data_IF_969356539788
#
_entry.id   IF_969356539788
#
_cell.length_a   1.000
_cell.length_b   1.000
_cell.length_c   1.000
_cell.angle_alpha   90.00
_cell.angle_beta   90.00
_cell.angle_gamma   90.00
#
_symmetry.space_group_name_H-M   'P 1'
#
loop_
_entity.id
_entity.type
_entity.pdbx_description
1 polymer ?
#
# COMPACT_ATOMS: atom_id res chain seq x y z
N UNK A 1 -8.22 -42.85 -4.39
CA UNK A 1 -8.88 -41.81 -5.02
C UNK A 1 -9.47 -41.74 -6.39
N UNK A 2 -10.03 -41.65 -6.93
CA UNK A 2 -10.27 -41.35 -8.25
C UNK A 2 -10.10 -39.88 -8.32
N UNK A 3 -9.49 -39.42 -9.65
CA UNK A 3 -9.40 -37.80 -10.15
C UNK A 3 -10.14 -37.47 -11.52
N UNK A 4 -11.04 -36.93 -11.40
CA UNK A 4 -12.19 -36.61 -12.43
C UNK A 4 -11.91 -35.04 -13.16
N UNK A 5 -11.98 -34.66 -14.38
CA UNK A 5 -12.14 -33.64 -15.02
C UNK A 5 -12.56 -32.64 -14.67
N UNK A 6 -12.38 -31.56 -14.19
CA UNK A 6 -13.38 -30.54 -14.15
C UNK A 6 -14.06 -30.16 -15.37
N UNK A 7 -13.68 -29.83 -16.03
CA UNK A 7 -14.49 -29.99 -17.34
C UNK A 7 -15.31 -30.51 -18.22
N UNK A 8 -15.24 -31.48 -18.12
CA UNK A 8 -16.14 -32.83 -18.36
C UNK A 8 -16.55 -33.87 -17.46
N UNK A 9 -15.88 -34.04 -16.22
CA UNK A 9 -16.02 -34.82 -15.46
C UNK A 9 -16.00 -36.14 -15.81
N UNK A 10 -15.17 -36.67 -16.95
CA UNK A 10 -14.39 -38.38 -16.90
C UNK A 10 -13.27 -38.50 -16.24
N UNK A 11 -13.49 -39.58 -15.67
CA UNK A 11 -12.87 -39.95 -14.47
C UNK A 11 -10.99 -39.64 -15.40
N UNK A 12 -10.10 -39.19 -14.93
CA UNK A 12 -8.58 -39.55 -15.28
C UNK A 12 -7.84 -40.59 -15.28
N UNK A 13 -7.71 -41.29 -16.24
CA UNK A 13 -6.79 -42.51 -15.77
C UNK A 13 -5.46 -42.51 -15.17
N UNK A 14 -4.64 -43.18 -15.04
CA UNK A 14 -3.80 -43.22 -14.39
C UNK A 14 -2.24 -43.02 -15.54
N UNK A 15 -2.48 -43.62 -16.69
CA UNK A 15 -1.63 -43.18 -17.87
C UNK A 15 -1.92 -41.63 -18.42
N UNK A 16 -2.39 -41.10 -17.73
CA UNK A 16 -2.55 -39.67 -18.48
C UNK A 16 -2.03 -39.19 -17.61
N UNK A 17 -1.39 -39.29 -16.53
CA UNK A 17 -0.46 -38.42 -15.34
C UNK A 17 0.58 -38.53 -15.18
N UNK A 18 1.64 -37.59 -15.65
CA UNK A 18 2.81 -37.16 -15.96
C UNK A 18 3.50 -36.89 -14.75
N UNK A 19 3.88 -37.82 -13.84
CA UNK A 19 4.06 -37.84 -12.62
C UNK A 19 5.42 -36.88 -12.06
N UNK A 20 6.21 -37.17 -13.14
CA UNK A 20 7.71 -36.32 -13.67
C UNK A 20 7.66 -35.13 -13.83
N UNK A 21 6.28 -34.65 -14.07
CA UNK A 21 6.05 -33.46 -14.41
C UNK A 21 5.23 -32.79 -13.51
N UNK A 22 4.61 -33.40 -12.74
CA UNK A 22 3.24 -33.25 -12.32
C UNK A 22 2.27 -32.64 -13.28
N UNK A 23 2.03 -33.28 -14.32
CA UNK A 23 0.97 -32.64 -15.39
C UNK A 23 0.02 -33.80 -15.62
N UNK A 24 -1.49 -33.80 -15.61
CA UNK A 24 -2.56 -34.56 -16.29
C UNK A 24 -3.44 -34.38 -17.62
N UNK A 25 -3.43 -35.27 -18.19
CA UNK A 25 -4.19 -34.94 -19.14
C UNK A 25 -5.73 -35.50 -19.23
N UNK A 26 -6.66 -34.82 -19.47
CA UNK A 26 -7.89 -35.91 -20.07
C UNK A 26 -7.94 -36.28 -21.40
N UNK A 27 -8.22 -37.58 -21.44
CA UNK A 27 -8.59 -38.20 -22.63
C UNK A 27 -9.75 -37.84 -23.29
N UNK A 28 -10.40 -37.42 -22.97
CA UNK A 28 -11.65 -37.24 -23.36
C UNK A 28 -12.08 -35.74 -23.84
N UNK A 29 -11.46 -34.83 -23.04
CA UNK A 29 -11.47 -33.22 -23.55
C UNK A 29 -10.33 -32.53 -23.88
N UNK A 30 -9.19 -33.31 -23.65
CA UNK A 30 -8.07 -33.03 -23.89
C UNK A 30 -7.27 -31.09 -22.62
N UNK A 31 -8.33 -31.37 -21.58
CA UNK A 31 -7.71 -30.54 -20.99
C UNK A 31 -6.50 -30.44 -20.06
N UNK A 32 -5.44 -30.01 -19.67
CA UNK A 32 -4.72 -30.16 -19.08
C UNK A 32 -4.08 -29.37 -17.69
N UNK A 33 -4.18 -30.52 -16.76
CA UNK A 33 -3.83 -29.94 -14.82
C UNK A 33 -2.61 -30.03 -14.62
N UNK A 34 -2.13 -28.92 -13.84
CA UNK A 34 -1.23 -29.03 -12.96
C UNK A 34 -1.13 -29.68 -11.73
N UNK A 35 -0.55 -30.95 -10.86
CA UNK A 35 -0.62 -31.49 -10.00
C UNK A 35 -0.36 -30.57 -8.88
N UNK A 36 0.77 -29.97 -8.68
CA UNK A 36 1.93 -29.40 -8.02
C UNK A 36 1.11 -28.75 -6.64
N UNK A 37 0.11 -28.51 -6.38
CA UNK A 37 -0.53 -27.62 -5.53
C UNK A 37 -1.66 -28.96 -5.28
N UNK A 38 -1.79 -29.88 -5.14
CA UNK A 38 -3.03 -30.45 -4.91
C UNK A 38 -1.71 -31.63 -3.74
N UNK A 39 -2.05 -31.41 -2.52
CA UNK A 39 -1.73 -32.14 -1.14
C UNK A 39 -2.15 -33.52 -1.12
N UNK A 40 -2.07 -34.62 -1.32
CA UNK A 40 -3.16 -35.48 -1.38
C UNK A 40 -3.33 -35.64 0.29
N UNK A 41 -4.83 -36.18 0.11
CA UNK A 41 -5.44 -35.85 1.43
C UNK A 41 -5.72 -37.75 1.84
N UNK A 42 -4.78 -37.93 2.69
CA UNK A 42 -5.14 -39.61 3.33
C UNK A 42 -6.40 -39.21 4.04
N UNK A 43 -7.33 -40.07 3.53
CA UNK A 43 -8.39 -40.17 4.75
C UNK A 43 -8.15 -40.84 6.32
N UNK A 44 -7.63 -39.93 7.02
CA UNK A 44 -7.40 -40.21 8.51
C UNK A 44 -9.17 -39.55 9.15
N UNK A 45 -9.50 -40.76 9.46
CA UNK A 45 -11.07 -40.75 10.73
C UNK A 45 -10.06 -39.73 12.09
N UNK A 46 -10.38 -38.62 11.77
CA UNK A 46 -10.94 -37.90 13.23
C UNK A 46 -11.19 -36.39 13.09
N UNK A 47 -12.39 -36.21 13.53
CA UNK A 47 -13.20 -34.82 13.72
C UNK A 47 -13.03 -33.71 12.74
N UNK A 48 -13.20 -33.70 12.24
CA UNK A 48 -13.82 -31.72 11.71
C UNK A 48 -13.92 -31.09 13.01
N UNK A 49 -12.84 -29.77 13.53
CA UNK A 49 -13.33 -29.09 14.35
C UNK A 49 -12.80 -28.39 12.75
N UNK A 50 -13.30 -27.18 12.23
CA UNK A 50 -12.64 -26.03 11.02
C UNK A 50 -10.99 -26.07 11.49
N UNK A 51 -10.07 -26.06 10.30
CA UNK A 51 -9.03 -24.95 9.79
C UNK A 51 -9.73 -23.65 9.89
N UNK A 52 -9.88 -22.51 11.09
CA UNK A 52 -9.50 -21.40 10.94
C UNK A 52 -8.90 -21.01 10.09
N UNK A 53 -8.56 -20.21 9.25
CA UNK A 53 -7.66 -19.39 8.55
C UNK A 53 -6.58 -19.36 9.60
N UNK A 54 -5.63 -19.87 9.84
CA UNK A 54 -4.23 -19.42 10.77
C UNK A 54 -3.90 -18.03 10.94
N UNK A 55 -4.18 -16.95 11.43
CA UNK A 55 -4.23 -15.73 11.47
C UNK A 55 -2.39 -15.32 11.57
N UNK A 56 -2.22 -14.61 10.68
CA UNK A 56 -0.84 -14.43 11.23
C UNK A 56 -0.82 -13.40 12.55
N UNK A 57 0.57 -13.66 12.96
CA UNK A 57 0.34 -13.23 13.97
C UNK A 57 1.46 -11.52 13.58
N UNK A 58 1.02 -10.57 13.20
CA UNK A 58 1.55 -9.62 12.34
C UNK A 58 2.03 -8.39 13.86
N UNK A 59 3.31 -8.45 14.04
CA UNK A 59 3.96 -8.03 14.86
C UNK A 59 3.67 -6.26 15.29
N UNK A 60 2.96 -5.53 15.95
CA UNK A 60 3.01 -3.94 15.84
C UNK A 60 4.45 -3.57 15.45
N UNK A 61 4.55 -2.89 13.99
CA UNK A 61 5.91 -1.81 13.66
C UNK A 61 6.09 -0.77 14.21
N UNK A 62 7.47 -0.77 14.39
CA UNK A 62 8.28 0.38 14.96
C UNK A 62 7.32 2.00 14.41
N UNK A 63 7.55 2.21 15.77
CA UNK A 63 6.92 3.44 14.93
C UNK A 63 5.20 4.18 15.06
N UNK A 64 4.71 2.97 15.23
CA UNK A 64 3.12 2.47 15.35
C UNK A 64 2.60 3.26 16.32
N UNK A 65 1.77 4.34 16.79
CA UNK A 65 1.59 4.46 18.03
C UNK A 65 -0.48 3.88 17.97
N UNK A 66 -0.44 2.72 19.00
CA UNK A 66 -1.39 2.33 19.01
C UNK A 66 -2.43 3.18 20.37
N UNK A 67 -3.75 3.87 20.44
CA UNK A 67 -4.75 4.00 21.36
C UNK A 67 -6.25 3.64 21.35
N UNK A 68 -6.22 2.16 21.67
CA UNK A 68 -6.90 1.74 21.92
C UNK A 68 -8.15 2.04 23.50
N UNK A 69 -9.46 1.97 23.15
CA UNK A 69 -10.40 2.15 24.25
C UNK A 69 -11.84 1.78 23.46
N UNK A 70 -13.04 1.46 24.73
CA UNK A 70 -14.04 0.75 24.70
C UNK A 70 -15.08 0.98 23.12
N UNK A 71 -14.85 2.84 22.26
CA UNK A 71 -15.37 3.26 21.66
C UNK A 71 -14.74 3.35 20.09
N UNK A 72 -13.56 3.81 20.10
CA UNK A 72 -12.61 4.07 19.21
C UNK A 72 -11.38 3.10 19.14
N UNK A 73 -10.43 2.82 18.27
CA UNK A 73 -9.14 2.74 18.71
C UNK A 73 -8.32 3.97 17.17
N UNK A 74 -7.40 4.39 17.64
CA UNK A 74 -6.66 5.16 16.44
C UNK A 74 -5.17 4.86 16.75
N UNK A 75 -4.96 4.82 15.02
CA UNK A 75 -3.33 4.59 14.90
C UNK A 75 -2.64 5.47 13.89
N UNK A 76 -1.90 5.61 14.43
CA UNK A 76 -0.80 6.88 14.52
C UNK A 76 0.29 6.51 13.88
N UNK A 77 1.06 7.29 12.90
CA UNK A 77 2.66 7.55 12.79
C UNK A 77 3.03 8.81 12.12
N UNK A 78 4.33 9.22 12.16
CA UNK A 78 4.16 10.22 11.88
C UNK A 78 5.31 10.04 10.32
N UNK A 79 5.61 10.88 9.54
CA UNK A 79 5.94 11.24 8.33
C UNK A 79 7.49 11.38 8.20
N UNK A 80 8.30 11.50 9.73
CA UNK A 80 9.47 11.93 9.41
C UNK A 80 10.27 10.79 9.10
N UNK A 81 11.47 11.19 8.50
CA UNK A 81 12.48 10.42 7.86
C UNK A 81 13.70 11.50 7.23
N UNK A 82 14.52 10.51 7.31
CA UNK A 82 15.92 11.25 7.14
C UNK A 82 16.15 12.45 5.66
N UNK A 83 15.37 11.55 4.58
CA UNK A 83 15.09 12.61 2.87
C UNK A 83 14.36 13.71 3.34
N UNK A 84 13.78 14.24 4.59
CA UNK A 84 13.45 15.42 4.63
C UNK A 84 14.53 15.96 5.30
N UNK A 85 15.18 15.60 6.48
CA UNK A 85 16.22 16.45 6.54
C UNK A 85 17.05 16.74 5.44
N UNK A 86 17.83 15.87 4.58
CA UNK A 86 18.18 15.85 3.17
C UNK A 86 17.86 17.19 2.20
N UNK A 87 16.60 16.73 1.87
CA UNK A 87 15.75 17.84 1.11
C UNK A 87 15.62 19.70 1.96
N UNK A 88 15.48 19.51 3.32
CA UNK A 88 15.70 20.56 3.80
C UNK A 88 17.03 21.37 3.99
N UNK A 89 18.15 20.96 4.02
CA UNK A 89 19.47 21.31 4.07
C UNK A 89 19.94 21.81 2.26
N UNK A 90 19.19 21.00 1.49
CA UNK A 90 19.39 21.06 0.07
C UNK A 90 18.08 22.58 -0.09
N UNK A 91 17.48 22.97 0.12
CA UNK A 91 16.62 23.84 0.12
C UNK A 91 17.36 25.53 1.01
N UNK A 92 18.12 24.97 1.90
CA UNK A 92 18.55 25.71 2.61
C UNK A 92 19.99 26.52 1.65
N UNK A 93 20.31 25.39 0.89
CA UNK A 93 21.51 25.54 -0.20
C UNK A 93 20.56 26.61 -1.21
N UNK A 94 20.00 25.94 -1.57
CA UNK A 94 19.15 26.54 -2.63
C UNK A 94 18.97 28.21 -2.63
N UNK A 95 18.03 28.09 -1.60
CA UNK A 95 17.70 29.90 -1.42
C UNK A 95 19.07 30.75 -1.23
N UNK A 96 19.75 29.88 -0.55
CA UNK A 96 20.97 30.61 -0.02
C UNK A 96 22.13 31.14 -1.86
N UNK A 97 21.88 30.13 -2.71
CA UNK A 97 22.67 30.49 -3.71
C UNK A 97 21.48 31.31 -4.41
N UNK A 98 20.29 30.87 -4.69
CA UNK A 98 19.21 32.16 -5.54
C UNK A 98 19.61 33.21 -4.64
N UNK A 99 19.50 34.04 -3.81
CA UNK A 99 19.43 35.59 -2.94
C UNK A 99 21.31 35.91 -3.32
N UNK A 100 22.13 34.90 -2.88
CA UNK A 100 23.39 35.73 -3.14
C UNK A 100 23.86 35.53 -4.37
N UNK A 101 23.29 34.63 -5.54
CA UNK A 101 24.10 34.60 -6.93
C UNK A 101 23.21 35.13 -8.05
N UNK A 102 22.19 34.38 -8.02
CA UNK A 102 20.99 35.10 -9.04
C UNK A 102 20.25 36.37 -8.69
N UNK A 103 19.84 36.84 -7.70
CA UNK A 103 18.96 38.34 -7.51
C UNK A 103 19.88 39.26 -7.82
N UNK A 104 21.39 39.38 -7.44
CA UNK A 104 22.35 40.17 -7.96
C UNK A 104 22.37 40.38 -9.44
N UNK A 105 22.66 39.17 -10.16
CA UNK A 105 22.31 39.35 -11.72
C UNK A 105 21.50 38.99 -12.52
N UNK A 106 20.55 39.58 -11.48
CA UNK A 106 18.87 39.81 -12.05
C UNK A 106 18.83 41.21 -12.27
N UNK A 107 19.68 41.67 -11.16
CA UNK A 107 19.30 43.38 -10.98
C UNK A 107 20.56 43.93 -12.19
N UNK A 108 21.74 43.24 -11.86
CA UNK A 108 22.61 44.05 -13.07
C UNK A 108 22.21 43.88 -14.55
N UNK A 109 21.14 43.03 -14.86
CA UNK A 109 21.27 42.49 -15.99
C UNK A 109 20.54 43.67 -16.89
N UNK A 110 20.67 43.50 -18.38
CA UNK A 110 20.02 44.66 -19.33
C UNK A 110 18.22 44.43 -19.61
N UNK A 111 17.62 45.51 -19.27
CA UNK A 111 15.99 45.47 -19.19
C UNK A 111 15.53 44.58 -19.94
N UNK A 112 15.98 44.63 -21.26
CA UNK A 112 15.45 43.48 -22.18
C UNK A 112 15.24 42.16 -22.18
N UNK A 113 16.08 41.81 -21.01
CA UNK A 113 15.92 40.18 -20.73
C UNK A 113 15.35 39.86 -19.59
N UNK A 114 14.97 40.87 -18.66
CA UNK A 114 14.14 40.88 -17.33
C UNK A 114 12.55 40.09 -17.30
N UNK A 115 11.56 40.08 -18.60
CA UNK A 115 10.65 39.78 -18.04
C UNK A 115 11.22 37.59 -18.28
N UNK A 116 12.00 37.22 -18.77
CA UNK A 116 13.09 35.85 -18.85
C UNK A 116 13.64 35.46 -17.48
N UNK A 117 13.89 36.26 -17.03
CA UNK A 117 15.01 36.14 -15.90
C UNK A 117 13.82 36.20 -14.66
N UNK A 118 13.01 37.27 -14.78
CA UNK A 118 11.70 37.21 -13.62
C UNK A 118 10.94 35.94 -13.88
N UNK A 119 10.29 35.47 -15.02
CA UNK A 119 9.49 34.07 -14.84
C UNK A 119 10.72 32.61 -14.62
N UNK A 120 11.99 32.90 -15.44
CA UNK A 120 13.03 31.78 -14.33
C UNK A 120 12.86 31.81 -13.12
N UNK A 121 13.36 32.84 -12.33
CA UNK A 121 13.49 33.50 -11.05
C UNK A 121 12.05 32.56 -10.43
N UNK A 122 11.20 33.31 -10.80
CA UNK A 122 9.59 32.87 -10.58
C UNK A 122 9.13 31.29 -10.32
N UNK A 123 9.65 30.62 -11.10
CA UNK A 123 9.37 29.15 -11.36
C UNK A 123 10.93 28.71 -10.37
N UNK A 124 11.96 28.69 -10.09
CA UNK A 124 12.79 28.34 -9.52
C UNK A 124 12.49 28.61 -8.17
N UNK A 125 12.04 29.84 -7.32
CA UNK A 125 11.65 30.00 -6.51
C UNK A 125 10.41 29.07 -6.27
N UNK A 126 9.47 28.63 -7.06
CA UNK A 126 8.45 27.97 -6.80
C UNK A 126 8.50 26.91 -6.26
N UNK A 127 9.64 25.99 -7.30
CA UNK A 127 10.47 25.25 -7.04
C UNK A 127 11.06 24.50 -5.88
N UNK A 128 11.50 25.74 -4.87
CA UNK A 128 11.98 25.75 -4.03
C UNK A 128 11.29 25.62 -2.59
N UNK A 129 9.98 26.24 -3.00
CA UNK A 129 9.21 26.39 -2.11
C UNK A 129 7.93 25.45 -1.81
N UNK A 130 7.89 24.70 -2.53
CA UNK A 130 7.47 22.94 -2.55
C UNK A 130 7.87 22.23 -2.30
N UNK A 131 9.04 22.01 -2.19
CA UNK A 131 10.25 21.42 -1.63
C UNK A 131 10.29 21.29 -0.19
N UNK A 132 10.21 22.66 -0.11
CA UNK A 132 10.29 22.95 1.60
C UNK A 132 8.74 22.58 2.40
N UNK A 133 7.96 23.11 1.54
CA UNK A 133 6.91 23.00 2.46
C UNK A 133 6.61 20.94 2.76
N UNK A 134 6.95 20.67 1.26
CA UNK A 134 7.00 19.19 1.88
C UNK A 134 7.60 18.74 2.83
N UNK A 135 9.08 18.82 2.93
CA UNK A 135 10.01 18.84 3.74
C UNK A 135 9.23 19.11 5.00
N UNK A 136 8.49 20.79 5.55
CA UNK A 136 8.01 20.87 6.39
C UNK A 136 6.66 19.90 7.24
N UNK A 137 6.09 19.33 6.30
CA UNK A 137 5.01 18.15 6.15
C UNK A 137 5.31 16.98 5.98
N UNK A 138 7.06 16.59 5.89
CA UNK A 138 7.10 15.49 6.42
C UNK A 138 8.22 15.46 8.10
N UNK A 139 8.24 16.80 8.38
CA UNK A 139 8.78 16.82 9.42
C UNK A 139 7.40 16.91 10.99
N UNK A 140 6.31 17.71 10.53
CA UNK A 140 5.51 17.89 11.57
C UNK A 140 3.69 17.16 10.90
N UNK A 141 3.89 16.75 10.14
CA UNK A 141 2.66 15.75 9.75
C UNK A 141 2.79 14.37 10.50
N UNK A 142 1.75 13.94 10.71
CA UNK A 142 0.93 12.51 11.47
C UNK A 142 -0.14 12.32 10.60
N UNK A 143 0.11 10.93 10.31
CA UNK A 143 -1.18 9.99 9.72
C UNK A 143 -2.16 9.69 10.74
N UNK A 144 -3.14 9.82 11.63
CA UNK A 144 -4.13 9.16 12.18
C UNK A 144 -5.35 8.80 11.79
N UNK A 145 -5.08 7.29 11.75
CA UNK A 145 -6.20 6.28 11.30
C UNK A 145 -7.13 6.48 12.54
N UNK A 146 -8.36 6.48 12.58
CA UNK A 146 -9.76 6.32 13.91
C UNK A 146 -10.04 5.39 13.37
N UNK A 147 -11.11 4.47 14.27
CA UNK A 147 -12.06 3.33 13.39
C UNK A 147 -12.75 3.08 15.17
N UNK A 148 -14.15 3.38 14.49
CA UNK A 148 -15.17 3.21 15.49
C UNK A 148 -15.95 2.27 14.61
N UNK A 149 -17.40 1.85 15.66
CA UNK A 149 -17.98 0.89 14.92
C UNK A 149 -18.84 1.32 13.57
N UNK A 150 -19.12 2.42 13.70
CA UNK A 150 -19.85 2.97 12.34
C UNK A 150 -18.83 3.47 10.91
N UNK A 151 -17.79 3.90 11.28
CA UNK A 151 -17.10 4.41 10.69
C UNK A 151 -15.59 4.38 10.53
N UNK A 152 -14.88 4.69 9.68
CA UNK A 152 -12.88 4.95 9.61
C UNK A 152 -13.01 6.92 9.39
N UNK A 153 -11.99 6.90 10.16
CA UNK A 153 -11.31 8.43 9.99
C UNK A 153 -10.13 8.17 9.71
N UNK A 154 -10.06 8.73 8.19
CA UNK A 154 -8.25 9.21 8.01
C UNK A 154 -7.87 10.63 7.96
N UNK A 155 -7.10 11.31 8.73
CA UNK A 155 -6.51 12.25 8.71
C UNK A 155 -4.95 12.33 8.65
N UNK A 156 -4.24 13.15 8.05
CA UNK A 156 -3.01 14.24 7.80
C UNK A 156 -3.21 15.61 8.70
N UNK A 157 -1.86 16.04 9.29
CA UNK A 157 -1.65 17.21 9.85
C UNK A 157 -0.64 17.26 10.93
N UNK A 158 -0.19 18.47 11.19
CA UNK A 158 -0.60 19.34 11.55
C UNK A 158 -1.16 20.58 9.86
N UNK A 159 0.13 20.59 9.19
CA UNK A 159 -0.10 20.93 7.78
C UNK A 159 -0.93 20.20 6.84
N UNK A 160 -1.55 21.17 6.17
CA UNK A 160 -2.46 20.32 5.26
C UNK A 160 -1.91 19.67 3.95
N UNK A 161 -2.45 18.69 3.77
CA UNK A 161 -2.15 17.36 2.39
C UNK A 161 -3.34 16.48 2.53
N UNK A 162 -3.99 16.04 1.17
CA UNK A 162 -4.88 15.70 0.49
C UNK A 162 -4.79 14.36 1.32
N UNK A 163 -6.50 13.77 1.22
CA UNK A 163 -6.08 12.36 1.60
C UNK A 163 -7.18 12.24 2.63
N UNK A 164 -7.07 13.10 3.55
CA UNK A 164 -8.40 13.08 4.60
C UNK A 164 -9.72 12.82 4.26
N UNK A 165 -9.89 11.71 5.01
CA UNK A 165 -11.75 11.18 4.53
C UNK A 165 -12.17 10.57 6.00
N UNK A 166 -13.68 10.27 5.51
CA UNK A 166 -14.47 9.42 6.39
C UNK A 166 -14.94 8.82 5.79
N UNK A 167 -14.70 7.41 5.89
CA UNK A 167 -15.82 6.25 5.26
C UNK A 167 -16.75 5.37 6.06
N UNK A 168 -17.80 5.20 5.99
CA UNK A 168 -19.17 4.70 6.69
C UNK A 168 -18.66 3.16 6.85
N UNK A 169 -18.43 2.68 7.96
CA UNK A 169 -18.35 0.89 8.20
C UNK A 169 -19.43 0.08 7.74
N UNK A 170 -20.73 0.95 7.63
CA UNK A 170 -22.15 0.33 6.74
C UNK A 170 -21.91 -0.03 5.64
N UNK A 171 -21.66 -1.50 5.31
CA UNK A 171 -21.37 -1.59 4.18
C UNK A 171 -19.65 -1.82 3.10
N UNK A 172 -18.70 -2.05 4.26
CA UNK A 172 -17.52 -2.72 3.90
C UNK A 172 -17.66 -3.74 4.46
N UNK A 173 -17.44 -4.63 3.41
CA UNK A 173 -17.81 -5.90 3.17
C UNK A 173 -15.69 -6.56 3.32
N UNK A 174 -15.15 -6.28 3.27
CA UNK A 174 -13.52 -6.69 3.29
C UNK A 174 -12.30 -5.50 3.40
N UNK A 175 -11.70 -5.59 4.02
CA UNK A 175 -10.46 -5.01 4.05
C UNK A 175 -9.30 -5.43 3.36
N UNK A 176 -8.33 -4.93 2.82
CA UNK A 176 -7.25 -5.96 2.15
C UNK A 176 -6.14 -4.94 1.36
N UNK A 177 -5.28 -5.22 1.36
CA UNK A 177 -3.37 -4.52 1.03
C UNK A 177 -3.51 -5.05 0.06
N UNK A 178 -2.79 -3.59 -1.30
CA UNK A 178 -2.55 -3.83 -2.40
C UNK A 178 -0.99 -3.88 -2.34
N UNK A 179 -0.22 -4.43 -3.22
CA UNK A 179 1.16 -4.21 -3.68
C UNK A 179 1.43 -3.30 -4.68
N UNK A 180 1.79 -2.00 -4.66
CA UNK A 180 1.38 -1.04 -6.06
C UNK A 180 3.26 -1.08 -5.94
N UNK A 181 3.56 -1.06 -7.42
CA UNK A 181 4.67 -0.73 -7.98
C UNK A 181 4.74 0.58 -8.55
N UNK A 182 5.44 1.48 -7.95
CA UNK A 182 5.56 2.81 -8.29
C UNK A 182 6.30 2.94 -9.73
N UNK A 183 5.58 2.51 -10.72
CA UNK A 183 6.16 2.87 -12.65
C UNK A 183 6.23 4.21 -12.75
N UNK A 184 5.70 4.96 -12.07
CA UNK A 184 5.59 6.71 -12.40
C UNK A 184 6.47 7.59 -12.37
N UNK A 185 7.02 8.00 -12.99
CA UNK A 185 8.28 9.17 -12.80
C UNK A 185 7.99 9.77 -11.44
N UNK A 186 8.55 10.27 -10.32
CA UNK A 186 7.90 10.86 -9.49
C UNK A 186 7.50 13.02 -10.58
N UNK A 187 6.83 13.49 -9.79
CA UNK A 187 6.54 15.27 -10.42
C UNK A 187 8.17 15.77 -10.26
N UNK A 188 8.65 15.93 -11.06
CA UNK A 188 9.58 16.51 -11.56
C UNK A 188 10.91 15.20 -12.48
N UNK A 189 10.74 14.08 -12.48
CA UNK A 189 11.45 13.37 -13.64
C UNK A 189 12.60 12.64 -12.85
N UNK A 190 13.35 13.23 -11.77
CA UNK A 190 14.37 13.41 -11.28
C UNK A 190 14.80 11.59 -10.76
N UNK A 191 13.73 11.02 -10.81
CA UNK A 191 13.88 9.64 -10.18
C UNK A 191 13.32 8.28 -11.01
N UNK A 192 15.26 8.31 -11.71
CA UNK A 192 15.16 6.88 -12.46
C UNK A 192 15.61 5.70 -11.56
N UNK A 193 14.86 5.72 -10.43
CA UNK A 193 15.34 4.54 -9.02
C UNK A 193 14.67 3.95 -8.78
N UNK A 194 14.66 2.40 -8.86
CA UNK A 194 13.78 1.60 -7.78
C UNK A 194 13.14 1.96 -6.55
N UNK A 195 12.15 2.42 -7.31
CA UNK A 195 11.08 2.96 -5.50
C UNK A 195 10.69 1.56 -5.15
N UNK A 196 11.03 1.54 -3.89
CA UNK A 196 10.57 -0.19 -3.29
C UNK A 196 8.87 0.00 -3.06
N UNK A 197 8.63 -1.18 -3.18
CA UNK A 197 7.01 -1.46 -3.36
C UNK A 197 6.44 -0.67 -2.26
N UNK A 198 5.24 -0.10 -2.49
CA UNK A 198 4.56 0.89 -1.65
C UNK A 198 3.24 0.02 -1.64
N UNK A 199 2.40 0.33 -0.60
CA UNK A 199 1.26 -0.68 0.00
C UNK A 199 -0.21 0.66 0.02
N UNK A 200 -1.13 -0.13 -0.83
CA UNK A 200 -2.35 0.84 -0.55
C UNK A 200 -3.16 -0.53 -0.21
N UNK A 201 -3.92 0.30 0.93
CA UNK A 201 -5.23 -0.01 1.60
C UNK A 201 -6.67 -0.43 1.49
N UNK A 202 -7.39 -1.03 0.90
CA UNK A 202 -8.43 -0.76 0.18
C UNK A 202 -9.64 -1.62 1.47
N UNK A 203 -10.67 -1.36 0.76
CA UNK A 203 -11.94 -1.61 1.33
C UNK A 203 -13.32 -1.98 0.07
N UNK A 204 -13.49 -3.49 0.03
CA UNK A 204 -15.09 -3.84 -0.69
C UNK A 204 -15.79 -3.39 -0.24
N UNK A 205 -17.27 -2.82 -0.78
CA UNK A 205 -18.52 -2.39 -0.38
C UNK A 205 -19.48 -3.60 -0.32
N UNK A 206 -20.77 -3.70 -0.23
CA UNK A 206 -21.90 -4.86 -0.51
C UNK A 206 -21.52 -5.02 -2.37
N UNK A 207 -21.41 -4.26 -2.73
CA UNK A 207 -21.33 -3.93 -4.51
C UNK A 207 -20.38 -4.43 -4.88
N UNK A 208 -19.17 -4.87 -4.35
CA UNK A 208 -18.07 -5.10 -4.58
C UNK A 208 -16.78 -4.28 -5.21
N UNK A 209 -17.44 -2.71 -4.97
CA UNK A 209 -16.56 -1.50 -5.68
C UNK A 209 -15.59 -1.09 -4.43
N UNK A 210 -14.27 -1.21 -5.10
CA UNK A 210 -12.95 -0.96 -4.52
C UNK A 210 -12.58 0.60 -3.98
N UNK A 211 -12.93 0.70 -2.70
CA UNK A 211 -12.60 2.38 -1.46
C UNK A 211 -11.51 1.94 -1.39
N UNK A 212 -10.60 3.14 -2.04
CA UNK A 212 -9.37 3.34 -1.59
C UNK A 212 -9.16 4.18 -0.42
N UNK A 213 -8.56 3.74 0.81
CA UNK A 213 -8.54 4.12 2.61
C UNK A 213 -7.29 5.02 2.33
N UNK A 214 -6.20 4.06 2.37
CA UNK A 214 -4.86 4.41 2.65
C UNK A 214 -4.04 4.25 1.38
N UNK A 215 -3.14 5.29 0.91
CA UNK A 215 -2.17 4.78 -0.11
C UNK A 215 -0.93 5.54 0.44
N UNK A 216 0.33 4.96 -0.09
CA UNK A 216 1.70 4.95 -0.41
C UNK A 216 2.54 4.48 0.67
N UNK A 217 2.00 3.60 1.85
CA UNK A 217 2.39 2.72 2.83
C UNK A 217 3.51 2.05 2.74
N UNK A 218 4.53 2.40 3.00
CA UNK A 218 6.13 2.13 2.99
C UNK A 218 6.48 0.56 3.15
N UNK A 219 5.43 0.55 4.88
CA UNK A 219 5.96 -1.09 5.19
C UNK A 219 5.07 -1.84 4.85
N UNK A 220 5.13 -3.34 4.64
CA UNK A 220 4.51 -4.18 4.04
C UNK A 220 3.57 -4.62 5.78
N UNK A 221 4.33 -4.90 6.85
CA UNK A 221 3.60 -5.03 8.01
C UNK A 221 3.02 -4.04 8.71
N UNK A 222 3.03 -2.79 8.40
CA UNK A 222 1.77 -1.71 8.55
C UNK A 222 0.77 -1.56 7.69
N UNK A 223 1.14 -2.33 6.68
CA UNK A 223 -0.22 -2.19 5.93
C UNK A 223 -1.38 -3.33 6.34
N UNK A 224 -0.58 -4.36 6.69
CA UNK A 224 -0.98 -5.88 7.20
C UNK A 224 -1.71 -5.34 8.45
N UNK A 225 -0.99 -4.81 9.80
CA UNK A 225 -1.23 -4.83 10.93
C UNK A 225 -2.57 -3.50 11.03
N UNK A 226 -2.70 -2.55 10.07
CA UNK A 226 -3.20 -1.39 9.85
C UNK A 226 -4.75 -2.85 9.48
N UNK A 227 -5.19 -3.65 8.02
CA UNK A 227 -6.01 -4.44 8.09
C UNK A 227 -6.39 -5.16 9.16
N UNK A 228 -5.58 -5.84 9.56
CA UNK A 228 -5.68 -6.51 10.67
C UNK A 228 -6.37 -6.10 12.10
N UNK A 229 -6.19 -4.67 12.53
CA UNK A 229 -6.82 -3.35 13.49
C UNK A 229 -8.26 -3.57 13.23
N UNK A 230 -8.10 -2.75 11.77
CA UNK A 230 -9.77 -2.20 11.17
C UNK A 230 -10.48 -3.20 11.30
N UNK A 231 -10.00 -4.77 10.99
CA UNK A 231 -11.45 -5.29 10.66
C UNK A 231 -11.61 -6.56 12.27
N UNK A 232 -10.55 -6.35 12.82
CA UNK A 232 -10.73 -6.39 13.66
C UNK A 232 -11.97 -5.80 15.23
N UNK A 233 -12.07 -4.13 14.42
CA UNK A 233 -12.56 -3.33 15.34
C UNK A 233 -14.09 -3.43 15.05
N UNK A 234 -14.05 -3.54 13.14
CA UNK A 234 -15.79 -3.87 12.56
C UNK A 234 -16.04 -4.78 12.62
N UNK A 235 -15.53 -6.16 13.31
CA UNK A 235 -15.86 -7.45 13.63
C UNK A 235 -16.21 -7.81 12.12
N UNK A 236 -15.30 -7.50 10.70
CA UNK A 236 -15.26 -8.14 9.29
C UNK A 236 -14.61 -9.56 9.72
N UNK A 237 -14.76 -10.47 8.54
CA UNK A 237 -14.08 -11.94 9.08
C UNK A 237 -13.49 -11.53 7.67
N UNK A 238 -12.10 -11.70 8.11
CA UNK A 238 -11.08 -11.82 6.80
C UNK A 238 -11.03 -13.03 5.82
N UNK A 239 -11.53 -12.65 4.57
CA UNK A 239 -12.05 -13.50 3.20
C UNK A 239 -10.24 -12.99 2.41
N UNK A 240 -9.56 -13.68 2.07
CA UNK A 240 -9.21 -13.70 0.44
C UNK A 240 -9.50 -12.92 -0.44
N UNK A 241 -8.80 -11.98 -0.77
CA UNK A 241 -9.45 -10.88 -2.37
C UNK A 241 -8.39 -11.53 -3.05
N UNK A 242 -9.08 -11.37 -4.21
CA UNK A 242 -8.17 -11.34 -5.43
C UNK A 242 -6.68 -10.30 -5.77
N UNK A 243 -5.70 -10.46 -5.96
CA UNK A 243 -4.92 -9.56 -5.99
C UNK A 243 -4.19 -9.33 -4.67
N UNK A 244 -4.72 -9.49 -3.99
CA UNK A 244 -4.28 -9.13 -2.22
C UNK A 244 -2.95 -10.01 -2.27
N UNK A 245 -2.57 -9.10 -0.78
CA UNK A 245 -0.81 -9.21 -1.06
C UNK A 245 -0.85 -10.94 -0.72
N UNK A 246 -0.48 -11.78 -1.23
CA UNK A 246 -0.36 -12.80 -0.94
C UNK A 246 0.56 -14.06 -0.17
N UNK A 247 1.27 -12.76 0.90
CA UNK A 247 2.21 -13.07 1.45
C UNK A 247 1.87 -12.71 3.05
N UNK A 248 1.16 -12.73 3.63
CA UNK A 248 0.47 -12.24 5.09
C UNK A 248 1.46 -12.56 5.93
N UNK A 249 2.44 -13.22 5.84
CA UNK A 249 3.36 -13.87 7.05
C UNK A 249 4.35 -12.71 7.09
N UNK A 250 4.65 -11.78 8.68
CA UNK A 250 5.53 -11.05 8.61
C UNK A 250 7.19 -11.97 8.39
N UNK A 251 7.82 -11.19 7.62
CA UNK A 251 9.22 -12.54 7.57
C UNK A 251 9.73 -11.69 8.73
N UNK A 252 10.73 -13.08 9.27
CA UNK A 252 11.75 -12.54 10.52
C UNK A 252 13.36 -12.18 9.82
#
# INVERSE_FOLDING_TARGET
>A
MQLHCEVCQAPLRAEDVRFDLALAKCHVCGAVYDLVGRKARMPTTESQHGLAPHRPRVARPTGLREEENDQYTVLSWRWFGLNHVFTALFCAAFFTISCTVMVPSVVDAPLAVWPFLLLFLSLHLGVGALLTYWALAGFLNTTRVRVNRGEITINHGPLPWPGNRTVPAQGLTQLYCLKEWSRKPDIFGLSYGYRGPSFSLLALDQQGNKVKLLSRIKNKETALYLELVLERRLGIEDSPVAGELADRTGGA
#
